data_IF_464480568019
#
_entry.id   IF_464480568019
#
_cell.length_a   1.000
_cell.length_b   1.000
_cell.length_c   1.000
_cell.angle_alpha   90.00
_cell.angle_beta   90.00
_cell.angle_gamma   90.00
#
_symmetry.space_group_name_H-M   'P 1'
#
loop_
_entity.id
_entity.type
_entity.pdbx_description
1 polymer ?
#
# COMPACT_ATOMS: atom_id res chain seq x y z
N UNK A 1 22.94 12.04 -9.74
CA UNK A 1 23.30 13.03 -11.05
C UNK A 1 22.95 13.19 -11.98
N UNK A 2 22.88 14.39 -12.58
CA UNK A 2 21.84 14.52 -13.36
C UNK A 2 22.41 14.46 -14.96
N UNK A 3 23.66 13.73 -15.42
CA UNK A 3 24.13 13.38 -16.14
C UNK A 3 24.72 14.28 -17.14
N UNK A 4 24.68 15.30 -17.11
CA UNK A 4 25.06 16.75 -17.47
C UNK A 4 24.83 17.80 -16.37
N UNK A 5 25.30 19.19 -16.67
CA UNK A 5 25.57 20.35 -15.83
C UNK A 5 24.00 20.61 -15.72
N UNK A 6 23.15 20.32 -15.87
CA UNK A 6 21.59 21.10 -15.83
C UNK A 6 20.58 19.86 -15.96
N UNK A 7 19.47 20.39 -15.50
CA UNK A 7 18.15 19.15 -15.91
C UNK A 7 18.29 19.04 -17.66
N UNK A 8 18.29 18.06 -18.00
CA UNK A 8 17.68 17.86 -19.59
C UNK A 8 17.51 16.31 -19.91
N UNK A 9 17.42 16.27 -21.34
CA UNK A 9 16.78 14.91 -21.73
C UNK A 9 17.54 13.67 -21.24
N UNK A 10 18.69 13.92 -20.74
CA UNK A 10 19.40 12.99 -19.89
C UNK A 10 19.17 12.06 -18.42
N UNK A 11 18.26 13.50 -18.18
CA UNK A 11 17.32 13.12 -16.71
C UNK A 11 16.14 12.79 -16.87
N UNK A 12 15.74 13.43 -18.17
CA UNK A 12 14.13 12.70 -18.20
C UNK A 12 14.18 11.36 -18.35
N UNK A 13 14.76 10.99 -19.58
CA UNK A 13 14.95 9.41 -19.69
C UNK A 13 15.30 8.35 -18.30
N UNK A 14 15.92 8.70 -17.48
CA UNK A 14 16.41 8.47 -16.32
C UNK A 14 15.02 7.93 -15.63
N UNK A 15 14.73 9.73 -15.08
CA UNK A 15 13.09 9.36 -14.66
C UNK A 15 12.21 8.69 -14.91
N UNK A 16 12.24 8.70 -15.80
CA UNK A 16 10.49 7.71 -16.67
C UNK A 16 11.12 6.19 -16.16
N UNK A 17 12.44 5.59 -16.45
CA UNK A 17 13.18 4.63 -15.85
C UNK A 17 12.65 4.20 -14.50
N UNK A 18 13.14 5.29 -13.52
CA UNK A 18 12.68 4.49 -12.43
C UNK A 18 11.46 5.19 -11.85
N UNK A 19 10.74 6.03 -12.83
CA UNK A 19 9.00 6.47 -12.65
C UNK A 19 8.21 4.64 -12.96
N UNK A 20 9.00 4.28 -13.98
CA UNK A 20 8.56 2.94 -14.05
C UNK A 20 8.48 1.76 -13.38
N UNK A 21 10.05 1.90 -12.53
CA UNK A 21 10.30 1.04 -11.63
C UNK A 21 10.04 0.69 -10.91
N UNK A 22 9.69 2.04 -9.80
CA UNK A 22 8.89 2.30 -8.64
C UNK A 22 8.08 1.90 -8.28
N UNK A 23 6.57 1.63 -9.12
CA UNK A 23 5.89 1.24 -8.88
C UNK A 23 5.91 -0.57 -8.30
N UNK A 24 6.39 -1.09 -9.63
CA UNK A 24 6.37 -2.76 -8.72
C UNK A 24 7.68 -2.92 -7.68
N UNK A 25 8.40 -2.19 -7.19
CA UNK A 25 9.14 -1.67 -5.96
C UNK A 25 8.87 -1.56 -4.70
N UNK A 26 7.45 -0.84 -5.08
CA UNK A 26 6.91 -0.29 -4.04
C UNK A 26 5.43 -1.70 -3.60
N UNK A 27 4.98 -2.52 -4.82
CA UNK A 27 4.31 -3.93 -5.01
C UNK A 27 4.81 -4.73 -3.84
N UNK A 28 6.46 -4.87 -4.16
CA UNK A 28 7.23 -5.58 -3.15
C UNK A 28 7.40 -5.52 -2.06
N UNK A 29 7.76 -4.22 -1.87
CA UNK A 29 7.77 -3.78 -0.69
C UNK A 29 6.45 -3.72 0.25
N UNK A 30 4.79 -3.44 0.06
CA UNK A 30 3.44 -3.78 -0.09
C UNK A 30 3.34 -5.47 0.54
N UNK A 31 3.99 -6.34 -0.43
CA UNK A 31 3.52 -7.78 0.38
C UNK A 31 4.46 -7.91 1.63
N UNK A 32 6.07 -7.81 1.43
CA UNK A 32 6.77 -8.02 2.95
C UNK A 32 5.87 -6.94 4.22
N UNK A 33 5.09 -5.79 3.84
CA UNK A 33 4.56 -5.40 5.28
C UNK A 33 2.97 -5.79 5.52
N UNK A 34 2.65 -6.82 4.76
CA UNK A 34 1.42 -7.75 4.73
C UNK A 34 1.87 -8.99 5.34
N UNK A 35 2.93 -9.83 5.16
CA UNK A 35 3.33 -10.57 5.32
C UNK A 35 4.01 -10.33 7.29
N UNK A 36 4.49 -9.31 7.46
CA UNK A 36 4.82 -8.79 8.69
C UNK A 36 3.36 -7.93 9.69
N UNK A 37 2.72 -8.37 8.86
CA UNK A 37 1.26 -7.44 8.91
C UNK A 37 0.51 -8.69 9.59
N UNK A 38 0.46 -9.94 8.92
CA UNK A 38 -0.42 -11.45 8.98
C UNK A 38 0.61 -11.80 10.16
N UNK A 39 1.50 -11.73 10.49
CA UNK A 39 2.03 -12.54 11.78
C UNK A 39 1.73 -11.93 13.21
N UNK A 40 1.94 -10.64 13.17
CA UNK A 40 1.30 -10.10 14.37
C UNK A 40 -0.31 -9.48 14.24
N UNK A 41 -1.13 -9.65 13.71
CA UNK A 41 -2.23 -8.86 12.92
C UNK A 41 -2.48 -7.87 13.28
N UNK A 42 -3.93 -7.20 13.00
CA UNK A 42 -3.94 -5.88 13.41
C UNK A 42 -4.33 -5.93 14.72
N UNK A 43 -3.65 -4.40 15.00
CA UNK A 43 -4.44 -3.57 16.83
C UNK A 43 -5.61 -3.26 16.37
N UNK A 44 -6.19 -2.91 17.63
CA UNK A 44 -7.40 -2.31 17.66
C UNK A 44 -7.54 -1.26 18.67
N UNK A 45 -8.83 -0.21 18.50
CA UNK A 45 -8.75 0.98 19.01
C UNK A 45 -8.70 0.81 20.67
N UNK A 46 -8.60 0.16 21.41
CA UNK A 46 -8.29 0.02 22.64
C UNK A 46 -7.22 -0.01 23.13
N UNK A 47 -6.40 -0.78 21.81
CA UNK A 47 -5.09 -1.16 22.54
C UNK A 47 -4.72 -2.34 22.90
N UNK A 48 -5.64 -2.69 23.70
CA UNK A 48 -5.39 -4.13 24.44
C UNK A 48 -5.51 -5.29 23.45
N UNK A 49 -4.95 -6.67 24.10
CA UNK A 49 -5.18 -7.58 23.16
C UNK A 49 -6.08 -8.63 22.32
N UNK A 50 -7.01 -8.61 21.33
CA UNK A 50 -7.93 -8.72 21.01
C UNK A 50 -8.42 -10.80 20.65
N UNK A 51 -7.37 -11.28 21.12
CA UNK A 51 -7.50 -12.75 20.77
C UNK A 51 -8.42 -13.51 21.37
N UNK A 52 -9.24 -13.03 22.66
CA UNK A 52 -10.98 -13.72 22.54
C UNK A 52 -11.99 -13.23 21.92
N UNK A 53 -12.06 -12.05 21.03
CA UNK A 53 -13.06 -11.71 20.43
C UNK A 53 -12.66 -11.18 18.78
N UNK A 54 -12.02 -12.62 18.09
CA UNK A 54 -11.82 -12.44 16.88
C UNK A 54 -12.75 -12.85 16.09
N UNK A 55 -13.19 -12.24 14.67
CA UNK A 55 -14.54 -12.39 13.57
C UNK A 55 -12.90 -13.04 12.47
N UNK A 56 -13.95 -13.38 11.47
CA UNK A 56 -13.28 -13.39 10.78
C UNK A 56 -12.95 -12.69 9.29
N UNK A 57 -11.93 -12.35 8.43
CA UNK A 57 -12.12 -11.11 7.58
C UNK A 57 -13.33 -11.37 6.41
N UNK A 58 -13.61 -12.25 5.97
CA UNK A 58 -14.97 -11.98 5.15
C UNK A 58 -16.15 -13.10 6.03
N UNK A 59 -16.83 -12.61 5.95
CA UNK A 59 -17.52 -11.75 5.32
C UNK A 59 -17.53 -10.63 5.41
N UNK A 60 -17.00 -9.85 6.77
CA UNK A 60 -17.30 -8.97 7.98
C UNK A 60 -16.46 -7.60 7.36
N UNK A 61 -15.05 -7.69 7.07
CA UNK A 61 -13.85 -6.92 6.63
C UNK A 61 -14.11 -6.45 4.84
N UNK A 62 -14.53 -7.88 4.25
CA UNK A 62 -14.51 -7.84 3.18
C UNK A 62 -15.76 -6.68 2.43
N UNK A 63 -16.84 -6.98 3.18
CA UNK A 63 -18.22 -6.16 2.60
C UNK A 63 -17.78 -4.89 3.12
N UNK A 64 -17.22 -4.19 4.56
CA UNK A 64 -16.34 -2.79 4.71
C UNK A 64 -15.67 -2.68 3.67
N UNK A 65 -14.64 -2.67 3.21
CA UNK A 65 -14.22 -2.36 2.64
C UNK A 65 -14.65 -2.10 1.12
N UNK A 66 -15.45 -3.03 0.34
CA UNK A 66 -16.12 -2.96 -0.97
C UNK A 66 -16.73 -1.77 -0.74
N UNK A 67 -17.52 -0.72 0.39
CA UNK A 67 -18.90 -0.41 0.37
C UNK A 67 -17.57 1.48 0.79
N UNK A 68 -16.34 1.31 1.72
CA UNK A 68 -15.55 2.46 1.36
C UNK A 68 -14.74 2.61 -0.13
N UNK A 69 -14.36 1.53 -0.08
CA UNK A 69 -13.82 1.77 -2.20
C UNK A 69 -15.23 2.26 -3.29
N UNK A 70 -16.43 1.57 -3.20
CA UNK A 70 -17.29 2.13 -3.84
C UNK A 70 -17.25 3.73 -3.19
N UNK A 71 -17.61 4.00 -2.11
CA UNK A 71 -17.92 5.08 -1.48
C UNK A 71 -16.26 6.79 -2.02
N UNK A 72 -15.03 6.30 -2.21
CA UNK A 72 -13.65 6.31 -3.13
C UNK A 72 -14.26 6.80 -4.42
N UNK A 73 -14.88 5.59 -5.09
CA UNK A 73 -14.96 6.09 -6.46
C UNK A 73 -15.90 6.82 -6.79
N UNK A 74 -17.12 6.78 -5.70
CA UNK A 74 -17.98 8.37 -6.13
C UNK A 74 -17.61 9.88 -6.14
N UNK A 75 -16.32 9.75 -5.40
CA UNK A 75 -15.89 10.81 -4.89
C UNK A 75 -14.35 11.40 -5.41
N UNK A 76 -14.12 10.48 -6.69
CA UNK A 76 -12.99 10.73 -7.20
C UNK A 76 -13.24 11.39 -8.85
#
# INVERSE_FOLDING_TARGET
AWGGFSVDNPTLTRFFTLHFLLPFMITSLVLIHLTFLHESGSNNPLGIPSNCDKIPFHPYFSVKDLLGFTIMLFLL
#
